data_IF_127341633628
#
_entry.id   IF_127341633628
#
_cell.length_a   1.000
_cell.length_b   1.000
_cell.length_c   1.000
_cell.angle_alpha   90.00
_cell.angle_beta   90.00
_cell.angle_gamma   90.00
#
_symmetry.space_group_name_H-M   'P 1'
#
loop_
_entity.id
_entity.type
_entity.pdbx_description
1 polymer ?
#
# COMPACT_ATOMS: atom_id res chain seq x y z
N UNK A 1 18.18 -18.43 6.21
CA UNK A 1 16.84 -17.56 5.55
C UNK A 1 16.12 -17.64 6.30
N UNK A 2 15.42 -16.68 6.50
CA UNK A 2 13.83 -16.70 7.11
C UNK A 2 13.73 -15.66 7.66
N UNK A 3 13.22 -14.65 7.07
CA UNK A 3 12.02 -13.53 8.07
C UNK A 3 10.93 -14.15 7.24
N UNK A 4 9.55 -14.04 7.60
CA UNK A 4 8.61 -14.72 7.42
C UNK A 4 7.51 -13.75 7.32
N UNK A 5 7.31 -13.16 6.17
CA UNK A 5 5.61 -12.18 5.72
C UNK A 5 4.87 -12.73 6.00
N UNK A 6 3.69 -12.13 7.51
CA UNK A 6 2.86 -12.59 7.42
C UNK A 6 1.91 -11.72 6.48
N UNK A 7 1.72 -12.87 5.87
CA UNK A 7 0.68 -12.58 4.49
C UNK A 7 -0.97 -12.47 5.15
N UNK A 8 -1.46 -11.02 5.85
CA UNK A 8 -2.61 -10.88 6.44
C UNK A 8 -3.46 -10.52 4.92
N UNK A 9 -4.27 -11.66 4.26
CA UNK A 9 -5.03 -11.27 3.39
C UNK A 9 -6.27 -10.69 4.41
N UNK A 10 -6.21 -9.30 3.86
CA UNK A 10 -8.04 -8.56 4.37
C UNK A 10 -8.92 -9.43 3.14
N UNK A 11 -9.45 -10.17 4.46
CA UNK A 11 -10.61 -10.54 3.95
C UNK A 11 -12.07 -9.84 4.49
N UNK A 12 -11.98 -9.34 5.36
CA UNK A 12 -12.69 -8.14 6.17
C UNK A 12 -12.63 -7.52 6.77
N UNK A 13 -12.90 -6.18 6.69
CA UNK A 13 -12.99 -5.07 7.70
C UNK A 13 -12.47 -4.72 9.17
N UNK A 14 -11.28 -4.85 8.95
CA UNK A 14 -10.11 -4.58 10.47
C UNK A 14 -9.59 -3.13 11.07
N UNK A 15 -10.50 -2.57 11.84
CA UNK A 15 -10.05 -1.79 12.38
C UNK A 15 -9.28 -2.26 13.43
N UNK A 16 -7.60 -1.30 13.34
CA UNK A 16 -6.73 -2.17 13.82
C UNK A 16 -5.61 -0.61 13.64
N UNK A 17 -4.50 -1.06 14.99
CA UNK A 17 -3.18 -0.16 14.68
C UNK A 17 -2.28 -1.71 14.27
N UNK A 18 -1.42 -1.06 13.12
CA UNK A 18 -0.43 -2.05 13.03
C UNK A 18 1.08 -1.72 13.37
N UNK A 19 2.22 -1.91 14.05
CA UNK A 19 2.84 -1.20 14.48
C UNK A 19 4.27 -2.49 14.46
N UNK A 20 5.01 -2.47 13.75
CA UNK A 20 6.40 -3.59 13.44
C UNK A 20 7.45 -2.70 14.46
N UNK A 21 8.18 -3.17 15.32
CA UNK A 21 9.11 -2.80 15.87
C UNK A 21 10.32 -4.17 16.03
N UNK A 22 11.37 -3.30 15.51
CA UNK A 22 12.92 -3.66 15.03
C UNK A 22 14.10 -3.25 15.96
N UNK A 23 14.99 -4.02 15.95
CA UNK A 23 16.25 -3.40 16.46
C UNK A 23 16.71 -2.31 15.98
N UNK A 24 17.27 -1.30 16.52
CA UNK A 24 18.15 -0.14 15.79
C UNK A 24 18.87 -0.32 15.30
N UNK A 25 19.16 0.63 14.09
CA UNK A 25 20.30 1.11 13.35
C UNK A 25 20.20 -0.34 11.81
N UNK A 26 18.75 -0.57 11.22
CA UNK A 26 18.77 -1.62 10.47
C UNK A 26 17.06 -0.77 9.80
N UNK A 27 17.05 -0.38 8.50
CA UNK A 27 16.12 -0.16 7.74
C UNK A 27 15.25 -1.31 7.47
N UNK A 28 13.76 -2.01 7.77
CA UNK A 28 13.11 -3.13 7.73
C UNK A 28 12.79 -3.24 6.05
N UNK A 29 13.23 -3.96 5.86
CA UNK A 29 12.56 -4.21 4.61
C UNK A 29 11.34 -5.56 4.58
N UNK A 30 10.45 -5.51 3.70
CA UNK A 30 9.52 -6.42 3.28
C UNK A 30 8.69 -6.53 4.37
N UNK A 31 8.58 -5.11 5.16
CA UNK A 31 7.08 -5.46 6.63
C UNK A 31 5.79 -4.43 5.58
N UNK A 32 5.70 -5.18 5.10
CA UNK A 32 4.35 -4.37 4.24
C UNK A 32 3.08 -5.00 4.81
N UNK A 33 2.20 -3.70 5.63
CA UNK A 33 1.47 -3.81 6.84
C UNK A 33 0.18 -4.38 5.92
N UNK A 34 -0.17 -4.21 4.78
CA UNK A 34 -1.66 -5.30 4.29
C UNK A 34 -1.31 -5.11 2.37
N UNK A 35 -1.28 -6.52 2.29
CA UNK A 35 -1.71 -6.82 1.03
C UNK A 35 -2.95 -7.51 0.68
N UNK A 36 -3.79 -6.20 -0.68
CA UNK A 36 -4.88 -6.49 -1.03
C UNK A 36 -4.39 -6.95 -2.38
N UNK A 37 -5.46 -8.37 -2.35
CA UNK A 37 -5.78 -8.93 -3.89
C UNK A 37 -7.66 -9.92 -3.97
N UNK A 38 -7.64 -9.51 -4.96
CA UNK A 38 -9.29 -9.99 -4.91
C UNK A 38 -10.15 -9.22 -4.92
N UNK A 39 -11.53 -9.04 -4.46
CA UNK A 39 -12.34 -8.17 -5.21
C UNK A 39 -13.34 -7.72 -3.84
N UNK A 40 -14.19 -6.51 -3.63
CA UNK A 40 -15.05 -6.12 -2.72
C UNK A 40 -14.43 -6.16 -1.23
N UNK A 41 -13.06 -5.33 -1.80
CA UNK A 41 -12.12 -5.06 -0.45
C UNK A 41 -12.70 -3.58 0.58
N UNK A 42 -12.62 -3.71 1.57
CA UNK A 42 -12.81 -2.27 2.16
C UNK A 42 -11.80 -2.25 3.07
N UNK A 43 -10.90 -2.01 3.33
CA UNK A 43 -9.56 -1.25 4.69
C UNK A 43 -10.14 0.16 5.10
N UNK A 44 -10.31 0.36 6.14
CA UNK A 44 -10.63 1.59 6.78
C UNK A 44 -9.56 1.57 8.06
N UNK A 45 -9.59 3.15 8.95
CA UNK A 45 -9.06 3.50 9.88
C UNK A 45 -8.21 2.86 10.88
N UNK A 46 -6.97 2.14 9.55
CA UNK A 46 -5.71 1.96 10.31
C UNK A 46 -4.26 2.98 10.48
N UNK A 47 -3.44 2.66 11.81
CA UNK A 47 -2.46 3.39 11.91
C UNK A 47 -1.20 2.29 11.35
N UNK A 48 -0.60 2.39 10.21
CA UNK A 48 0.36 1.71 9.59
C UNK A 48 2.01 1.93 9.97
N UNK A 49 2.78 1.98 10.98
CA UNK A 49 4.22 2.08 11.52
C UNK A 49 5.11 1.39 10.87
N UNK A 50 5.95 0.93 9.57
CA UNK A 50 6.82 -0.70 8.84
C UNK A 50 7.82 0.31 8.13
N UNK A 51 8.92 -0.31 7.79
CA UNK A 51 9.52 0.07 6.82
C UNK A 51 9.64 -0.22 4.68
N UNK A 52 8.09 -0.80 4.35
CA UNK A 52 7.77 -1.07 3.06
C UNK A 52 6.34 -0.66 2.87
N UNK A 53 5.48 -0.92 1.89
CA UNK A 53 4.39 -0.29 1.67
C UNK A 53 3.72 -0.39 2.66
N UNK A 54 2.36 0.61 2.92
CA UNK A 54 1.71 0.68 3.76
C UNK A 54 0.38 -0.22 3.87
N UNK A 55 0.18 -0.02 2.17
CA UNK A 55 -0.82 -1.17 1.80
C UNK A 55 0.12 -1.28 0.40
N UNK A 56 -0.08 -3.15 0.00
CA UNK A 56 0.23 -3.12 -1.77
C UNK A 56 -1.21 -3.53 -2.09
N UNK A 57 -2.06 -2.82 -3.69
CA UNK A 57 -2.64 -3.42 -3.95
C UNK A 57 -2.39 -3.96 -5.12
N UNK A 58 -2.13 -5.28 -5.70
CA UNK A 58 -1.88 -6.36 -6.10
C UNK A 58 -2.86 -6.72 -7.51
N UNK A 59 -2.52 -7.56 -8.62
CA UNK A 59 -3.08 -7.92 -9.11
C UNK A 59 -4.79 -8.40 -9.09
N UNK A 60 -5.55 -8.31 -9.65
CA UNK A 60 -6.92 -9.36 -9.86
C UNK A 60 -7.97 -8.23 -8.99
N UNK A 61 -7.21 -7.10 -8.52
CA UNK A 61 -8.31 -6.31 -7.29
C UNK A 61 -9.03 -5.75 -8.13
N UNK A 62 -9.99 -5.99 -7.68
CA UNK A 62 -11.72 -4.95 -8.01
C UNK A 62 -12.66 -4.83 -7.14
N UNK A 63 -13.02 -3.57 -6.90
CA UNK A 63 -13.87 -2.87 -6.05
C UNK A 63 -13.08 -2.49 -4.37
N UNK A 64 -12.13 -2.03 -4.84
CA UNK A 64 -11.40 -1.89 -3.57
C UNK A 64 -11.10 -0.78 -3.00
N UNK A 65 -11.34 -0.39 -1.63
CA UNK A 65 -11.56 1.20 -1.07
C UNK A 65 -10.55 0.75 0.11
N UNK A 66 -9.80 1.49 -0.03
CA UNK A 66 -9.02 2.23 1.25
C UNK A 66 -8.92 3.76 1.32
N UNK A 67 -9.03 3.57 3.08
CA UNK A 67 -9.50 5.17 3.33
C UNK A 67 -9.55 5.24 4.89
N UNK A 68 -8.56 6.50 5.79
CA UNK A 68 -8.56 7.11 7.10
C UNK A 68 -7.74 6.02 7.51
N UNK A 69 -6.51 6.18 6.68
CA UNK A 69 -5.13 6.05 7.17
C UNK A 69 -3.90 6.64 7.42
N UNK A 70 -3.75 6.40 7.97
CA UNK A 70 -2.27 7.26 8.31
C UNK A 70 -1.11 5.91 8.49
N UNK A 71 -0.27 6.34 7.25
CA UNK A 71 1.31 5.46 7.03
C UNK A 71 2.35 6.19 7.23
N UNK A 72 2.90 6.00 7.89
CA UNK A 72 4.25 6.22 8.47
C UNK A 72 5.44 5.51 7.64
N UNK A 73 6.95 6.00 7.80
CA UNK A 73 8.12 5.24 8.01
C UNK A 73 8.09 4.56 6.53
N UNK A 74 7.43 3.87 5.67
CA UNK A 74 7.58 3.13 4.74
C UNK A 74 7.25 3.48 3.63
N UNK A 75 6.59 2.69 2.53
CA UNK A 75 6.54 2.97 1.22
C UNK A 75 5.04 3.36 1.10
N UNK A 76 4.04 3.88 1.63
CA UNK A 76 3.30 4.78 1.33
C UNK A 76 2.18 3.90 1.00
N UNK A 77 1.39 4.39 0.59
CA UNK A 77 -0.16 3.42 -0.56
C UNK A 77 0.55 2.99 -2.06
N UNK A 78 0.46 1.36 -2.38
CA UNK A 78 0.79 1.28 -3.79
C UNK A 78 -0.01 0.77 -4.37
N UNK A 79 -0.41 0.79 -5.47
CA UNK A 79 -0.65 -0.20 -6.88
C UNK A 79 0.56 -1.20 -7.29
N UNK A 80 0.55 -2.20 -7.66
CA UNK A 80 1.38 -3.10 -7.49
C UNK A 80 1.03 -4.20 -8.67
N UNK A 81 0.98 -3.87 -9.90
CA UNK A 81 1.13 -4.61 -10.97
C UNK A 81 0.00 -4.11 -11.88
N UNK A 82 -0.15 -5.00 -13.19
CA UNK A 82 -1.17 -4.51 -13.89
C UNK A 82 -2.56 -5.47 -14.60
N UNK A 83 -2.15 -6.86 -14.05
CA UNK A 83 -3.55 -7.77 -14.31
C UNK A 83 -4.72 -7.77 -13.94
N UNK A 84 -5.95 -6.78 -14.58
CA UNK A 84 -7.22 -7.41 -14.55
C UNK A 84 -7.27 -6.40 -13.04
N UNK A 85 -6.88 -5.12 -12.93
CA UNK A 85 -7.03 -4.29 -11.75
C UNK A 85 -8.07 -3.34 -12.60
N UNK A 86 -9.05 -3.01 -11.55
CA UNK A 86 -10.14 -2.26 -11.69
C UNK A 86 -10.79 -1.48 -11.02
N UNK A 87 -11.83 -0.25 -10.40
CA UNK A 87 -12.32 0.37 -9.45
C UNK A 87 -11.42 0.08 -8.05
N UNK A 88 -10.21 1.21 -7.69
CA UNK A 88 -9.83 1.06 -6.75
C UNK A 88 -9.56 2.44 -6.23
N UNK A 89 -9.94 2.42 -5.15
CA UNK A 89 -9.96 3.87 -4.44
C UNK A 89 -9.29 3.92 -3.21
N UNK A 90 -8.07 4.92 -3.50
CA UNK A 90 -7.17 5.52 -2.12
C UNK A 90 -7.93 6.99 -1.34
N UNK A 91 -8.53 7.20 -0.37
CA UNK A 91 -9.17 8.22 -0.32
C UNK A 91 -8.85 8.65 1.48
N UNK A 92 -8.31 9.99 1.71
CA UNK A 92 -8.15 10.47 2.93
C UNK A 92 -6.93 9.91 3.73
N UNK A 93 -6.17 9.55 3.25
CA UNK A 93 -5.16 9.17 3.77
C UNK A 93 -3.95 9.79 3.94
N UNK A 94 -2.89 10.14 5.33
CA UNK A 94 -2.32 10.65 5.85
C UNK A 94 -1.20 10.11 5.65
N UNK A 95 0.09 10.29 4.82
CA UNK A 95 1.64 9.75 4.59
C UNK A 95 2.43 10.50 5.13
N UNK A 96 2.94 10.19 6.06
CA UNK A 96 4.28 10.70 6.75
C UNK A 96 5.39 10.33 6.82
N UNK A 97 6.48 10.61 6.41
CA UNK A 97 7.72 10.23 7.14
C UNK A 97 8.28 9.04 6.28
N UNK A 98 8.10 9.24 4.24
CA UNK A 98 7.76 8.03 3.95
C UNK A 98 8.61 8.20 2.76
N UNK A 99 9.30 7.04 1.80
CA UNK A 99 9.87 6.92 0.81
C UNK A 99 8.77 7.93 -0.48
N UNK A 100 7.52 7.43 -0.58
CA UNK A 100 6.68 7.52 -1.13
C UNK A 100 5.86 7.36 -0.59
N UNK A 101 4.68 8.70 -0.82
CA UNK A 101 3.22 8.56 -0.58
C UNK A 101 2.61 8.10 -0.90
N UNK A 102 2.55 8.17 -2.57
CA UNK A 102 1.44 7.36 -3.15
C UNK A 102 2.35 6.92 -4.36
N UNK A 103 2.51 5.14 -4.87
CA UNK A 103 3.04 4.44 -5.95
C UNK A 103 2.22 4.05 -6.53
N UNK A 104 2.54 3.99 -8.05
CA UNK A 104 2.60 3.15 -9.18
C UNK A 104 3.23 2.24 -9.08
N UNK A 105 3.41 0.70 -9.40
CA UNK A 105 4.29 -0.13 -9.82
C UNK A 105 4.00 -0.76 -10.67
N UNK A 106 4.56 -1.05 -11.86
CA UNK A 106 4.44 -2.24 -13.05
C UNK A 106 5.29 -2.77 -13.64
N UNK A 107 5.30 -3.91 -14.11
CA UNK A 107 6.51 -4.76 -14.75
C UNK A 107 6.98 -4.95 -16.15
N UNK A 108 8.05 -4.37 -16.56
CA UNK A 108 8.22 -4.60 -17.95
C UNK A 108 7.70 -5.58 -18.95
N UNK A 109 7.71 -6.70 -18.53
CA UNK A 109 6.77 -7.66 -18.98
C UNK A 109 5.52 -8.31 -18.96
N UNK A 110 4.83 -7.09 -18.05
CA UNK A 110 3.36 -7.27 -17.62
C UNK A 110 2.64 -6.65 -18.97
N UNK A 111 1.50 -7.56 -19.45
CA UNK A 111 0.26 -6.74 -20.06
C UNK A 111 -0.72 -7.45 -19.54
N UNK A 112 -1.14 -6.22 -19.27
CA UNK A 112 -2.78 -5.81 -19.17
C UNK A 112 -3.16 -4.74 -18.80
N UNK A 113 -4.46 -4.61 -17.81
CA UNK A 113 -5.72 -3.59 -17.80
C UNK A 113 -5.80 -2.76 -16.47
N UNK A 114 -5.15 -1.93 -16.20
CA UNK A 114 -5.35 -0.79 -14.88
C UNK A 114 -6.32 0.35 -15.24
N UNK A 115 -7.80 0.41 -14.51
CA UNK A 115 -8.62 1.09 -14.94
C UNK A 115 -9.56 1.69 -13.70
N UNK A 116 -9.82 2.83 -13.86
CA UNK A 116 -10.53 3.45 -12.77
C UNK A 116 -10.04 3.36 -11.37
N UNK A 117 -9.06 3.79 -11.68
CA UNK A 117 -7.82 3.77 -9.80
C UNK A 117 -7.78 5.58 -9.70
N UNK A 118 -8.48 5.88 -8.31
CA UNK A 118 -7.92 6.90 -8.08
C UNK A 118 -7.53 7.02 -6.95
N UNK A 119 -6.30 8.30 -6.21
CA UNK A 119 -5.67 8.55 -4.89
C UNK A 119 -6.12 10.02 -4.98
N UNK A 120 -7.29 10.13 -3.73
CA UNK A 120 -7.63 11.07 -3.41
C UNK A 120 -7.42 11.95 -1.71
N UNK A 121 -7.75 13.06 -1.75
CA UNK A 121 -7.47 13.58 -0.41
C UNK A 121 -6.51 13.10 0.46
N UNK A 122 -5.32 12.49 -0.13
CA UNK A 122 -3.69 12.13 0.34
C UNK A 122 -3.30 13.64 0.83
N UNK A 123 -2.89 13.34 2.48
CA UNK A 123 -2.21 14.49 3.39
C UNK A 123 -0.68 13.56 3.52
N UNK A 124 0.16 14.66 2.93
CA UNK A 124 1.53 14.38 2.79
C UNK A 124 2.97 15.18 3.60
N UNK A 125 2.90 14.52 4.95
CA UNK A 125 3.84 15.24 5.14
C UNK A 125 5.75 14.56 5.42
N UNK A 126 6.75 14.76 4.99
CA UNK A 126 7.82 15.02 4.53
C UNK A 126 8.03 13.55 3.75
N UNK A 127 7.52 12.98 2.79
CA UNK A 127 7.91 12.26 1.59
C UNK A 127 9.28 12.44 0.75
N UNK A 128 10.04 11.75 0.63
CA UNK A 128 10.83 11.82 -0.42
C UNK A 128 10.22 11.76 -2.10
N UNK A 129 9.34 10.74 -2.39
CA UNK A 129 9.27 11.14 -3.33
C UNK A 129 7.66 11.38 -3.39
N UNK A 130 6.40 12.01 -3.31
CA UNK A 130 5.19 12.47 -2.79
C UNK A 130 4.16 11.12 -4.05
N UNK A 131 4.20 11.46 -5.20
CA UNK A 131 3.87 10.20 -6.31
C UNK A 131 4.85 10.13 -7.12
N UNK A 132 5.14 8.88 -6.84
CA UNK A 132 5.92 8.11 -7.96
C UNK A 132 5.66 6.46 -9.45
N UNK A 133 5.40 6.69 -10.09
CA UNK A 133 5.53 5.88 -11.02
C UNK A 133 6.18 5.48 -11.37
N UNK A 134 6.62 4.09 -11.67
CA UNK A 134 7.86 3.11 -11.95
C UNK A 134 7.22 1.62 -12.50
N UNK A 135 8.48 1.40 -13.60
CA UNK A 135 8.32 -0.45 -13.89
C UNK A 135 9.56 -0.74 -13.75
N UNK A 136 9.75 -1.98 -13.14
CA UNK A 136 10.67 -2.66 -12.70
C UNK A 136 10.94 -3.97 -14.15
#
# INVERSE_FOLDING_TARGET
MYAKQLRYQCRSNTNGSLTFTQAPGIFPFNTDGFDIGGANVLLEKNHVFNGDDCVAVGNGSNNVTVRIMVCEGGHGVSLSGTDKIADVHFDNITSRNSLYATRFQSSLDSVGNVTDVTWSNINIINATFPIFATSL
#
